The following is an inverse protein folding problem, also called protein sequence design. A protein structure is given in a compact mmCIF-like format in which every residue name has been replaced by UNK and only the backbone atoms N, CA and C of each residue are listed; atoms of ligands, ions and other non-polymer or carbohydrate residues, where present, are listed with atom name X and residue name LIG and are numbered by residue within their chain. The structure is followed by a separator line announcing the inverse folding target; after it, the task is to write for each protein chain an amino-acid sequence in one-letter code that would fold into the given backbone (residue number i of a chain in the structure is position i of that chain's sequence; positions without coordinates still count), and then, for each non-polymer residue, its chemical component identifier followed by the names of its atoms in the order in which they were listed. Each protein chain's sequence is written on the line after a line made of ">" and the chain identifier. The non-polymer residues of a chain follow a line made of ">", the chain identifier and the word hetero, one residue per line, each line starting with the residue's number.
data_IF_119406254191
#
_entry.id   IF_119406254191
#
_cell.length_a   1.000
_cell.length_b   1.000
_cell.length_c   1.000
_cell.angle_alpha   90.00
_cell.angle_beta   90.00
_cell.angle_gamma   90.00
#
_symmetry.space_group_name_H-M   'P 1'
#
loop_
_entity.id
_entity.type
_entity.pdbx_description
1 polymer ?
#
# COMPACT_ATOMS: atom_id res chain seq x y z
N UNK A 1 -39.88 -67.12 -44.52
CA UNK A 1 -39.90 -65.97 -44.86
C UNK A 1 -38.59 -65.44 -43.77
N UNK A 2 -37.38 -65.26 -44.23
CA UNK A 2 -36.44 -65.20 -43.16
C UNK A 2 -36.06 -63.45 -42.90
N UNK A 3 -36.91 -63.01 -41.62
CA UNK A 3 -36.75 -61.63 -40.92
C UNK A 3 -35.57 -61.07 -40.95
N UNK A 4 -35.12 -60.43 -41.93
CA UNK A 4 -34.02 -59.19 -42.45
C UNK A 4 -33.22 -58.91 -41.03
N UNK A 5 -32.21 -59.12 -40.35
CA UNK A 5 -31.54 -58.64 -39.02
C UNK A 5 -31.43 -56.96 -38.99
N UNK A 6 -31.34 -56.86 -40.28
CA UNK A 6 -31.05 -54.97 -40.39
C UNK A 6 -31.97 -54.57 -40.25
N UNK A 7 -33.24 -54.87 -40.15
CA UNK A 7 -34.52 -54.35 -39.91
C UNK A 7 -34.76 -53.81 -38.75
N UNK A 8 -33.82 -53.96 -37.30
CA UNK A 8 -33.92 -53.66 -35.87
C UNK A 8 -32.86 -52.87 -35.50
N UNK A 9 -32.21 -52.09 -36.27
CA UNK A 9 -31.71 -50.75 -36.72
C UNK A 9 -32.69 -49.67 -36.64
N UNK A 10 -33.06 -49.80 -35.22
CA UNK A 10 -33.59 -48.21 -34.75
C UNK A 10 -32.93 -47.35 -35.13
N UNK A 11 -33.24 -46.50 -36.02
CA UNK A 11 -32.38 -45.37 -36.37
C UNK A 11 -31.51 -44.72 -35.06
N UNK A 12 -30.63 -44.59 -35.39
CA UNK A 12 -29.42 -44.05 -34.49
C UNK A 12 -30.52 -42.47 -34.73
N UNK A 13 -31.12 -42.35 -32.84
CA UNK A 13 -31.66 -40.76 -32.36
C UNK A 13 -30.34 -40.32 -32.02
N UNK A 14 -29.57 -39.49 -32.88
CA UNK A 14 -28.63 -38.30 -32.98
C UNK A 14 -29.34 -37.65 -31.43
N UNK A 15 -28.82 -37.56 -30.14
CA UNK A 15 -29.33 -36.97 -29.24
C UNK A 15 -29.25 -35.50 -29.37
N UNK A 16 -30.23 -34.74 -29.39
CA UNK A 16 -30.69 -33.51 -29.33
C UNK A 16 -29.21 -32.55 -29.03
N UNK A 17 -28.73 -31.94 -29.62
CA UNK A 17 -27.33 -30.92 -29.50
C UNK A 17 -27.35 -30.33 -28.01
N UNK A 18 -26.82 -31.02 -26.96
CA UNK A 18 -27.08 -30.24 -25.17
C UNK A 18 -26.70 -28.98 -26.02
N UNK A 19 -28.00 -28.48 -25.63
CA UNK A 19 -28.05 -26.43 -26.06
C UNK A 19 -26.73 -26.31 -24.71
N UNK A 20 -25.48 -25.77 -25.45
CA UNK A 20 -24.78 -25.30 -24.54
C UNK A 20 -25.17 -24.78 -23.07
N UNK A 21 -24.92 -25.00 -22.04
CA UNK A 21 -24.88 -24.66 -21.02
C UNK A 21 -26.19 -23.83 -20.53
N UNK A 22 -26.91 -23.55 -20.03
CA UNK A 22 -28.30 -22.53 -19.28
C UNK A 22 -26.86 -21.72 -18.04
N UNK A 23 -26.51 -20.74 -19.07
CA UNK A 23 -25.99 -19.99 -18.44
C UNK A 23 -27.40 -19.19 -17.61
N UNK A 24 -27.47 -19.90 -16.47
CA UNK A 24 -28.77 -19.87 -15.41
C UNK A 24 -28.34 -17.92 -14.84
N UNK A 25 -29.95 -17.89 -14.70
CA UNK A 25 -30.04 -16.65 -14.07
C UNK A 25 -28.68 -16.21 -12.74
N UNK A 26 -29.12 -17.24 -12.13
CA UNK A 26 -27.72 -17.15 -10.60
C UNK A 26 -26.60 -16.47 -11.17
N UNK A 27 -26.03 -17.19 -12.29
CA UNK A 27 -24.73 -17.11 -13.18
C UNK A 27 -24.09 -15.12 -13.03
N UNK A 28 -24.86 -14.70 -13.56
CA UNK A 28 -25.53 -13.18 -13.86
C UNK A 28 -25.17 -12.26 -12.28
N UNK A 29 -25.87 -12.94 -11.85
CA UNK A 29 -25.41 -12.68 -10.49
C UNK A 29 -24.23 -12.79 -9.27
N UNK A 30 -23.73 -13.73 -9.48
CA UNK A 30 -22.60 -13.84 -9.76
C UNK A 30 -21.33 -13.29 -9.99
N UNK A 31 -21.43 -13.03 -11.55
CA UNK A 31 -21.11 -12.26 -12.18
C UNK A 31 -20.76 -10.69 -11.74
N UNK A 32 -21.86 -9.96 -11.14
CA UNK A 32 -22.33 -9.05 -10.69
C UNK A 32 -21.30 -8.89 -9.45
N UNK A 33 -21.19 -9.46 -8.74
CA UNK A 33 -20.87 -9.73 -6.88
C UNK A 33 -19.20 -9.96 -7.47
N UNK A 34 -19.03 -10.56 -8.86
CA UNK A 34 -17.39 -10.67 -9.05
C UNK A 34 -17.17 -9.39 -8.60
N UNK A 35 -17.84 -8.83 -10.05
CA UNK A 35 -17.13 -7.17 -10.53
C UNK A 35 -17.47 -6.19 -9.27
N UNK A 36 -17.97 -6.26 -8.40
CA UNK A 36 -18.47 -5.55 -7.29
C UNK A 36 -17.20 -5.68 -6.65
N UNK A 37 -17.04 -6.78 -6.65
CA UNK A 37 -15.46 -7.18 -5.80
C UNK A 37 -14.44 -6.59 -6.24
N UNK A 38 -14.28 -7.07 -7.53
CA UNK A 38 -13.03 -6.94 -8.32
C UNK A 38 -13.09 -5.34 -8.39
N UNK A 39 -14.34 -4.16 -8.61
CA UNK A 39 -14.43 -2.63 -8.26
C UNK A 39 -13.38 -2.19 -6.85
N UNK A 40 -14.27 -2.37 -6.09
CA UNK A 40 -13.94 -2.90 -4.50
C UNK A 40 -12.74 -2.52 -4.11
N UNK A 41 -11.79 -3.99 -4.69
CA UNK A 41 -10.87 -3.78 -4.48
C UNK A 41 -9.91 -3.11 -5.17
N UNK A 42 -10.24 -2.75 -6.68
CA UNK A 42 -9.23 -1.81 -7.08
C UNK A 42 -9.37 -0.84 -6.49
N UNK A 43 -10.51 0.07 -6.26
CA UNK A 43 -10.58 0.93 -5.39
C UNK A 43 -9.66 1.43 -4.39
N UNK A 44 -9.90 0.03 -3.00
CA UNK A 44 -9.58 0.47 -1.91
C UNK A 44 -7.81 0.16 -2.52
N UNK A 45 -7.37 -0.20 -3.37
CA UNK A 45 -5.96 -0.51 -3.78
C UNK A 45 -5.32 0.61 -4.29
N UNK A 46 -6.41 1.51 -5.04
CA UNK A 46 -5.90 2.79 -5.56
C UNK A 46 -5.33 3.67 -4.56
N UNK A 47 -6.81 3.56 -3.68
CA UNK A 47 -6.33 4.93 -2.23
C UNK A 47 -5.83 4.65 -1.31
N UNK A 48 -4.61 2.98 -1.53
CA UNK A 48 -3.66 2.55 -0.43
C UNK A 48 -2.64 2.75 -1.51
N UNK A 49 -2.39 3.06 -2.54
CA UNK A 49 -1.17 3.14 -3.47
C UNK A 49 -0.91 4.94 -3.49
N UNK A 50 -2.23 5.80 -3.79
CA UNK A 50 -2.18 6.67 -3.24
C UNK A 50 -2.43 7.63 -2.12
N UNK A 51 -2.07 7.11 -0.99
CA UNK A 51 -1.76 7.58 0.67
C UNK A 51 -0.22 7.40 0.46
N UNK A 52 -0.07 6.12 0.04
CA UNK A 52 1.73 5.34 0.02
C UNK A 52 2.47 6.67 -0.77
N UNK A 53 2.15 7.27 -1.84
CA UNK A 53 2.75 8.05 -2.75
C UNK A 53 3.69 9.01 -2.00
N UNK A 54 3.01 9.71 -0.80
CA UNK A 54 4.12 10.54 -0.25
C UNK A 54 5.18 10.27 -0.06
N UNK A 55 4.78 9.13 1.07
CA UNK A 55 6.40 8.03 1.53
C UNK A 55 6.90 7.77 0.28
N UNK A 56 6.65 7.00 -0.67
CA UNK A 56 7.74 6.72 -1.79
C UNK A 56 8.45 7.92 -2.62
N UNK A 57 7.98 8.93 -2.07
CA UNK A 57 8.37 10.58 -2.87
C UNK A 57 9.98 11.01 -2.04
N UNK A 58 9.01 10.79 -0.61
CA UNK A 58 10.25 11.33 0.49
C UNK A 58 11.27 10.34 0.20
N UNK A 59 11.41 9.26 0.69
CA UNK A 59 12.32 8.12 0.17
C UNK A 59 13.12 8.56 -0.77
N UNK A 60 12.57 8.89 -2.24
CA UNK A 60 13.47 9.35 -3.44
C UNK A 60 14.03 10.53 -3.20
N UNK A 61 13.43 11.54 -2.65
CA UNK A 61 14.15 12.68 -1.96
C UNK A 61 14.84 12.75 -1.23
N UNK A 62 15.05 11.23 0.00
CA UNK A 62 15.92 11.15 0.71
C UNK A 62 17.03 10.26 0.31
N UNK A 63 17.39 9.60 -0.85
CA UNK A 63 18.06 8.79 -1.59
C UNK A 63 19.36 10.03 -2.55
N UNK A 64 18.42 11.52 -2.98
CA UNK A 64 18.99 12.20 -3.43
C UNK A 64 19.46 13.43 -2.55
N UNK A 65 19.64 13.33 -1.31
CA UNK A 65 20.09 14.79 -0.44
C UNK A 65 21.30 14.11 0.86
N UNK A 66 22.41 14.72 0.40
CA UNK A 66 23.15 14.14 1.53
C UNK A 66 22.91 15.35 3.03
N UNK A 67 22.43 16.56 2.67
CA UNK A 67 22.27 17.36 3.46
C UNK A 67 21.31 16.41 4.91
N UNK A 68 22.06 16.53 6.42
CA UNK A 68 20.68 16.01 7.57
C UNK A 68 19.55 16.66 7.76
N UNK A 69 20.14 18.01 7.34
CA UNK A 69 18.78 19.42 7.97
C UNK A 69 17.48 19.39 7.03
N UNK A 70 18.07 18.86 5.07
CA UNK A 70 16.74 18.50 4.30
C UNK A 70 16.66 17.44 4.73
N UNK A 71 17.26 16.31 5.52
CA UNK A 71 16.41 15.10 5.76
C UNK A 71 15.86 15.14 6.80
N UNK A 72 15.62 15.46 8.04
CA UNK A 72 15.04 16.27 9.28
C UNK A 72 13.84 17.36 8.68
N UNK A 73 13.85 18.30 7.90
CA UNK A 73 12.85 18.60 7.01
C UNK A 73 11.77 17.65 6.16
N UNK A 74 12.60 16.68 5.51
CA UNK A 74 11.77 15.73 4.53
C UNK A 74 10.31 15.01 5.48
N UNK A 75 11.25 14.51 7.10
CA UNK A 75 10.65 13.71 8.08
C UNK A 75 9.50 14.21 8.81
N UNK A 76 9.74 15.67 8.98
CA UNK A 76 8.78 16.53 9.80
C UNK A 76 7.52 16.74 8.29
N UNK A 77 7.78 16.89 7.14
CA UNK A 77 6.69 17.19 6.45
C UNK A 77 6.01 16.17 6.53
N UNK A 78 6.47 15.13 6.23
CA UNK A 78 6.11 13.63 6.48
C UNK A 78 5.12 13.34 7.35
N UNK A 79 5.44 14.09 8.90
CA UNK A 79 4.72 13.49 9.90
C UNK A 79 3.24 14.83 9.53
N UNK A 80 3.67 15.74 9.42
CA UNK A 80 2.62 17.27 8.96
C UNK A 80 1.65 16.24 8.06
N UNK A 81 2.04 15.44 6.96
CA UNK A 81 0.99 15.24 5.87
C UNK A 81 0.11 14.07 6.35
N UNK A 82 0.56 13.60 7.15
CA UNK A 82 0.19 12.13 7.68
C UNK A 82 -0.62 12.29 8.94
N UNK A 83 -0.31 12.88 10.44
CA UNK A 83 -0.47 13.45 11.18
C UNK A 83 -1.01 14.33 11.68
N UNK A 84 -0.73 15.62 10.68
CA UNK A 84 -1.33 16.99 10.56
C UNK A 84 -0.39 17.55 11.44
N UNK A 85 -0.73 18.63 11.86
CA UNK A 85 0.08 20.39 11.97
C UNK A 85 0.18 20.08 13.65
N UNK A 86 -0.43 19.83 14.26
CA UNK A 86 -0.37 19.23 15.82
C UNK A 86 0.79 18.58 16.14
N UNK A 87 1.00 17.14 15.34
CA UNK A 87 2.25 16.53 15.61
C UNK A 87 3.43 16.94 15.02
N UNK A 88 3.32 17.64 13.87
CA UNK A 88 4.64 18.62 13.53
C UNK A 88 5.08 19.47 14.25
N UNK A 89 4.65 20.05 15.00
CA UNK A 89 4.65 21.16 15.44
C UNK A 89 5.62 20.82 16.95
N UNK A 90 5.58 20.05 17.05
CA UNK A 90 6.22 19.32 18.67
C UNK A 90 7.99 19.47 18.25
N UNK A 91 8.73 19.83 19.52
CA UNK A 91 9.56 20.18 19.20
C UNK A 91 10.77 19.45 20.44
N UNK A 92 11.68 19.09 20.47
CA UNK A 92 12.74 18.45 21.53
C UNK A 92 12.00 17.87 21.76
N UNK A 93 11.86 17.19 22.90
CA UNK A 93 12.19 16.14 23.75
C UNK A 93 10.32 15.23 23.45
N UNK A 94 9.67 16.01 22.93
CA UNK A 94 7.76 16.09 22.50
C UNK A 94 8.38 15.30 20.90
N UNK A 95 9.38 16.09 20.38
CA UNK A 95 9.75 15.44 18.79
C UNK A 95 10.40 14.07 18.52
N UNK A 96 11.12 13.88 19.83
CA UNK A 96 11.90 12.51 19.99
C UNK A 96 11.27 11.53 20.56
N UNK A 97 10.49 11.82 21.04
CA UNK A 97 9.57 10.66 21.34
C UNK A 97 8.02 10.04 20.64
N UNK A 98 8.04 10.94 19.72
CA UNK A 98 6.77 10.80 18.36
C UNK A 98 7.86 9.86 17.77
N UNK A 99 9.03 10.79 16.98
CA UNK A 99 10.16 10.21 16.19
C UNK A 99 10.08 8.45 16.72
N UNK A 100 10.44 8.25 17.96
CA UNK A 100 10.92 6.85 18.27
C UNK A 100 9.49 6.18 17.76
N UNK A 101 8.62 6.70 18.18
CA UNK A 101 7.35 5.83 18.05
C UNK A 101 7.18 5.68 16.78
N UNK A 102 7.11 6.69 15.47
CA UNK A 102 6.69 6.49 14.19
C UNK A 102 7.73 5.60 13.40
N UNK A 103 9.42 5.55 13.74
CA UNK A 103 10.46 5.60 12.94
C UNK A 103 10.86 4.61 13.83
N UNK A 104 11.69 3.30 13.57
CA UNK A 104 12.31 2.07 14.08
C UNK A 104 13.87 2.86 14.46
N UNK A 105 13.91 4.34 14.78
CA UNK A 105 15.03 4.97 14.92
C UNK A 105 15.69 5.77 16.13
N UNK A 106 15.99 5.40 16.78
CA UNK A 106 15.80 6.41 18.20
C UNK A 106 17.07 7.98 17.92
N UNK A 107 16.57 8.62 17.54
CA UNK A 107 17.43 10.05 17.96
C UNK A 107 17.43 10.10 19.33
N UNK A 108 18.84 11.26 19.34
CA UNK A 108 19.00 11.74 20.41
C UNK A 108 19.12 13.46 19.85
N UNK A 109 18.84 13.81 21.37
CA UNK A 109 19.11 15.57 21.86
C UNK A 109 20.01 15.92 20.92
N UNK A 110 21.44 15.44 21.42
CA UNK A 110 22.63 15.57 20.95
C UNK A 110 22.87 15.99 19.51
N UNK A 111 22.08 14.47 18.77
CA UNK A 111 22.20 14.74 17.06
C UNK A 111 21.26 15.38 16.58
N UNK A 112 20.13 15.67 17.58
CA UNK A 112 19.52 17.16 17.02
C UNK A 112 19.88 18.37 17.04
N UNK A 113 20.26 18.68 18.05
CA UNK A 113 21.51 19.74 18.23
C UNK A 113 22.58 20.35 17.27
N UNK A 114 23.25 18.87 16.79
CA UNK A 114 24.52 19.19 15.55
C UNK A 114 23.65 18.87 14.06
N UNK A 115 22.24 19.15 14.20
CA UNK A 115 22.26 19.35 12.62
C UNK A 115 21.92 20.72 12.87
N UNK A 116 21.61 22.13 13.55
CA UNK A 116 22.23 22.79 13.52
C UNK A 116 23.62 23.87 13.06
N UNK A 117 24.35 22.56 13.35
CA UNK A 117 25.58 23.45 13.91
C UNK A 117 26.45 23.10 11.91
N UNK A 118 27.31 23.94 11.77
CA UNK A 118 27.59 24.70 10.52
C UNK A 118 28.74 22.76 10.15
N UNK A 119 28.67 22.03 10.95
CA UNK A 119 29.70 20.89 10.29
C UNK A 119 28.95 19.28 10.15
N UNK A 120 27.92 19.27 9.20
CA UNK A 120 27.23 17.94 9.04
C UNK A 120 27.86 16.78 8.59
N UNK A 121 27.65 16.04 10.03
CA UNK A 121 28.14 14.61 10.18
C UNK A 121 27.44 13.25 9.29
N UNK A 122 27.43 12.74 8.10
CA UNK A 122 27.48 12.08 7.28
C UNK A 122 26.75 10.74 7.95
N UNK A 123 27.04 10.41 9.54
CA UNK A 123 26.75 9.59 10.02
C UNK A 123 25.14 9.84 10.18
N UNK A 124 24.84 11.11 10.43
CA UNK A 124 23.39 11.57 10.73
C UNK A 124 22.67 11.30 9.65
N UNK A 125 22.95 11.58 8.25
CA UNK A 125 22.40 11.64 7.52
C UNK A 125 21.66 9.88 6.99
N UNK A 126 22.50 9.83 7.00
CA UNK A 126 22.72 7.86 7.32
C UNK A 126 21.39 7.27 7.84
N UNK A 127 21.46 7.94 9.13
CA UNK A 127 20.66 7.62 10.43
C UNK A 127 19.15 8.35 10.13
N UNK A 128 18.98 9.24 9.27
CA UNK A 128 17.82 10.12 9.09
C UNK A 128 17.26 9.27 7.87
N UNK A 129 17.85 9.53 6.57
CA UNK A 129 17.45 8.30 5.42
C UNK A 129 17.31 7.05 5.93
N UNK A 130 17.66 6.00 7.24
CA UNK A 130 17.16 4.89 7.77
C UNK A 130 15.86 5.14 8.42
N UNK A 131 15.62 6.54 9.05
CA UNK A 131 13.91 6.98 9.85
C UNK A 131 13.59 7.00 8.58
N UNK A 132 13.48 7.80 7.77
CA UNK A 132 12.28 8.12 6.80
C UNK A 132 11.99 6.97 5.38
N UNK A 133 12.70 5.91 5.81
CA UNK A 133 12.49 4.49 5.13
C UNK A 133 12.03 3.63 6.09
N UNK A 134 12.24 3.77 7.24
CA UNK A 134 11.25 2.79 7.93
C UNK A 134 9.74 3.10 8.69
N UNK A 135 9.77 4.97 8.21
CA UNK A 135 8.59 4.91 8.74
C UNK A 135 6.97 4.91 8.45
N UNK A 136 6.83 4.57 9.99
CA UNK A 136 5.34 3.84 10.11
C UNK A 136 4.08 5.12 9.63
N UNK A 137 3.54 4.95 8.50
CA UNK A 137 2.04 5.73 7.87
C UNK A 137 0.70 5.19 8.33
N UNK A 138 0.49 4.21 9.90
CA UNK A 138 -0.53 3.73 10.05
C UNK A 138 -0.68 3.40 11.61
N UNK A 139 0.36 4.28 11.82
CA UNK A 139 0.54 4.02 13.74
C UNK A 139 -0.36 4.94 14.55
N UNK A 140 -1.27 4.85 15.47
CA UNK A 140 -1.92 5.74 16.01
C UNK A 140 -1.99 6.28 17.00
N UNK A 141 -1.18 7.54 16.76
CA UNK A 141 -1.04 8.61 17.54
C UNK A 141 -2.42 8.45 18.53
N UNK A 142 -2.18 7.82 19.59
CA UNK A 142 -3.01 8.34 20.88
C UNK A 142 -2.78 9.88 21.40
N UNK A 143 -3.80 10.89 20.89
CA UNK A 143 -3.61 12.00 21.12
C UNK A 143 -4.60 12.20 21.98
#
# INVERSE_FOLDING_TARGET
>A
MQVNPLDQLNDVVIPQSVSWWPFSYPMWGAICVLLTIFGATCWLLYRRQQFLKAKKEAVKLSHSQDNAQALHTILKRLVKHYYGDTAASRSGQEWLTLQARLTRVELTQQELDSLYAPTQDPALSDKLCRAINTFKVKERLDV
#
